data_IF_732236101880
#
_entry.id   IF_732236101880
#
_cell.length_a   1.000
_cell.length_b   1.000
_cell.length_c   1.000
_cell.angle_alpha   90.00
_cell.angle_beta   90.00
_cell.angle_gamma   90.00
#
_symmetry.space_group_name_H-M   'P 1'
#
loop_
_entity.id
_entity.type
_entity.pdbx_description
1 polymer ?
#
# COMPACT_ATOMS: atom_id res chain seq x y z
N UNK A 1 -7.63 32.94 16.13
CA UNK A 1 -7.56 32.35 14.19
C UNK A 1 -6.05 32.27 13.90
N UNK A 2 -5.14 31.32 14.32
CA UNK A 2 -3.49 31.27 14.19
C UNK A 2 -2.90 29.92 14.49
N UNK A 3 -3.53 28.72 14.52
CA UNK A 3 -2.78 27.34 14.20
C UNK A 3 -3.42 26.75 13.44
N UNK A 4 -4.14 26.78 12.07
CA UNK A 4 -4.84 26.15 10.87
C UNK A 4 -3.46 25.87 9.79
N UNK A 5 -2.73 27.82 9.30
CA UNK A 5 -2.21 27.65 8.62
C UNK A 5 -0.96 27.15 8.08
N UNK A 6 -0.58 25.97 9.20
CA UNK A 6 1.03 25.37 9.03
C UNK A 6 0.42 24.14 8.96
N UNK A 7 -0.57 23.37 8.66
CA UNK A 7 -1.06 21.60 8.40
C UNK A 7 -1.93 21.86 7.07
N UNK A 8 -2.25 23.08 6.22
CA UNK A 8 -2.76 22.98 5.12
C UNK A 8 -2.72 23.75 4.00
N UNK A 9 -2.19 23.31 2.99
CA UNK A 9 -1.80 23.87 2.15
C UNK A 9 -2.65 23.63 0.73
N UNK A 10 -2.73 24.49 -0.11
CA UNK A 10 -2.88 24.75 -1.46
C UNK A 10 -2.08 24.41 -2.33
N UNK A 11 -3.00 24.11 -3.81
CA UNK A 11 -2.50 23.83 -4.93
C UNK A 11 -1.44 25.40 -5.22
N UNK A 12 -0.21 25.14 -5.77
CA UNK A 12 0.81 25.98 -6.15
C UNK A 12 1.63 26.91 -4.46
N UNK A 13 1.20 26.62 -3.27
CA UNK A 13 1.85 26.74 -2.53
C UNK A 13 2.48 25.49 -1.51
N UNK A 14 2.78 24.91 -2.35
CA UNK A 14 3.71 23.29 -1.29
C UNK A 14 4.65 22.77 -1.95
N UNK A 15 5.93 23.65 -1.65
CA UNK A 15 6.94 23.11 -2.09
C UNK A 15 7.98 22.15 -1.57
N UNK A 16 7.14 21.73 -0.30
CA UNK A 16 7.74 20.32 0.39
C UNK A 16 6.58 19.15 0.20
N UNK A 17 6.10 18.66 -1.20
CA UNK A 17 4.77 18.08 -0.97
C UNK A 17 5.74 16.71 -2.03
N UNK A 18 6.04 15.17 -1.28
CA UNK A 18 6.81 14.40 -2.30
C UNK A 18 5.84 13.23 -2.41
N UNK A 19 6.47 13.16 -4.13
CA UNK A 19 5.40 11.48 -4.22
C UNK A 19 6.71 10.90 -5.14
N UNK A 20 6.18 9.61 -4.75
CA UNK A 20 7.89 8.57 -5.94
C UNK A 20 6.99 8.70 -7.37
N UNK A 21 6.14 8.22 -7.39
CA UNK A 21 5.34 7.74 -8.66
C UNK A 21 4.89 9.45 -9.74
N UNK A 22 5.24 9.73 -10.72
CA UNK A 22 5.24 10.67 -11.66
C UNK A 22 3.08 10.67 -12.02
N UNK A 23 2.92 9.86 -12.36
CA UNK A 23 1.32 9.73 -12.48
C UNK A 23 0.66 9.81 -11.39
N UNK A 24 1.09 10.10 -10.28
CA UNK A 24 0.63 11.14 -9.30
C UNK A 24 1.00 12.07 -8.45
N UNK A 25 1.75 12.79 -9.27
CA UNK A 25 2.70 14.12 -9.25
C UNK A 25 1.59 14.82 -10.27
N UNK A 26 0.80 14.38 -11.57
CA UNK A 26 0.56 14.52 -12.57
C UNK A 26 -1.57 14.88 -11.77
N UNK A 27 -1.66 14.33 -10.62
CA UNK A 27 -2.95 14.34 -10.07
C UNK A 27 -3.25 15.64 -9.40
N UNK A 28 -4.29 16.63 -9.75
CA UNK A 28 -4.47 17.96 -9.05
C UNK A 28 -5.69 17.71 -7.64
N UNK A 29 -5.18 17.98 -6.94
CA UNK A 29 -5.95 17.71 -5.35
C UNK A 29 -6.64 19.27 -5.43
N UNK A 30 -7.50 19.71 -4.43
CA UNK A 30 -7.86 20.89 -3.42
C UNK A 30 -7.06 21.80 -2.95
N UNK A 31 -6.52 20.38 -1.75
CA UNK A 31 -6.03 20.97 -0.45
C UNK A 31 -5.37 20.00 0.11
N UNK A 32 -3.98 19.97 0.25
CA UNK A 32 -3.60 18.98 1.63
C UNK A 32 -3.43 19.31 2.68
N UNK A 33 -3.64 18.19 3.56
CA UNK A 33 -3.73 18.78 5.01
C UNK A 33 -2.83 17.63 5.68
N UNK A 34 -1.85 17.95 6.64
CA UNK A 34 -0.82 17.48 7.40
C UNK A 34 -1.38 17.24 8.96
N UNK A 35 -2.49 16.31 9.43
CA UNK A 35 -1.97 16.11 10.50
C UNK A 35 -1.24 15.35 11.51
N UNK A 36 -0.74 16.23 12.71
CA UNK A 36 -0.01 15.43 13.37
C UNK A 36 -0.09 14.71 14.76
N UNK A 37 -1.58 14.25 14.97
CA UNK A 37 -2.40 12.86 15.83
C UNK A 37 -3.94 12.27 15.21
N UNK A 38 -3.79 11.16 15.70
CA UNK A 38 -4.99 10.69 15.47
C UNK A 38 -5.89 11.46 15.60
N UNK A 39 -6.55 12.42 16.68
CA UNK A 39 -7.04 13.15 17.04
C UNK A 39 -7.45 14.57 16.15
N UNK A 40 -6.67 14.94 15.11
CA UNK A 40 -6.59 15.63 14.02
C UNK A 40 -6.94 15.04 12.88
N UNK A 41 -6.56 14.23 12.83
CA UNK A 41 -7.19 12.72 11.62
C UNK A 41 -8.66 12.68 11.97
N UNK A 42 -9.44 12.77 13.07
CA UNK A 42 -10.62 12.08 13.05
C UNK A 42 -11.18 13.31 12.93
N UNK A 43 -11.26 14.97 13.45
CA UNK A 43 -11.48 15.68 13.47
C UNK A 43 -11.44 16.45 11.29
N UNK A 44 -10.37 15.85 10.64
CA UNK A 44 -10.29 16.02 9.47
C UNK A 44 -11.28 15.12 8.67
N UNK A 45 -11.37 14.14 8.93
CA UNK A 45 -12.35 12.81 8.56
C UNK A 45 -13.87 13.70 8.65
N UNK A 46 -14.16 14.47 9.70
CA UNK A 46 -15.44 14.64 10.22
C UNK A 46 -15.63 15.90 9.04
N UNK A 47 -15.10 16.76 8.97
CA UNK A 47 -14.47 18.13 8.20
C UNK A 47 -15.64 17.10 6.86
N UNK A 48 -14.56 16.23 6.17
CA UNK A 48 -14.47 15.72 4.42
C UNK A 48 -16.06 15.09 4.59
N UNK A 49 -16.44 14.28 5.60
CA UNK A 49 -17.46 13.18 5.46
C UNK A 49 -18.82 14.92 6.00
N UNK A 50 -18.83 15.50 6.78
CA UNK A 50 -19.90 16.42 6.28
C UNK A 50 -20.33 17.23 5.40
N UNK A 51 -18.61 17.36 4.88
CA UNK A 51 -18.84 18.09 3.19
C UNK A 51 -19.03 17.23 1.91
N UNK A 52 -19.07 15.90 2.08
CA UNK A 52 -18.92 14.92 0.89
C UNK A 52 -17.54 15.44 -0.04
N UNK A 53 -16.61 15.79 0.78
CA UNK A 53 -15.02 15.75 -0.22
C UNK A 53 -14.64 14.74 -0.11
N UNK A 54 -14.02 14.05 -1.41
CA UNK A 54 -13.35 13.05 -1.91
C UNK A 54 -11.81 13.64 -1.25
N UNK A 55 -11.11 12.25 -0.81
CA UNK A 55 -10.15 12.28 -0.24
C UNK A 55 -9.12 10.95 -0.59
N UNK A 56 -8.19 11.14 -0.36
CA UNK A 56 -6.94 9.98 -0.58
C UNK A 56 -5.93 10.39 0.84
N UNK A 57 -5.06 8.92 1.23
CA UNK A 57 -4.13 9.15 2.86
C UNK A 57 -2.97 8.83 1.83
N UNK A 58 -1.94 10.08 1.89
CA UNK A 58 -0.86 9.44 1.72
C UNK A 58 0.00 9.35 3.10
N UNK A 59 1.04 8.06 3.27
CA UNK A 59 1.79 7.58 3.98
C UNK A 59 3.21 8.25 3.24
N UNK A 60 4.33 7.58 2.60
CA UNK A 60 5.44 7.92 1.99
C UNK A 60 5.07 8.12 0.39
N UNK A 61 3.62 8.22 -0.06
CA UNK A 61 3.61 8.23 -1.23
C UNK A 61 4.31 7.61 -2.44
N UNK A 62 3.64 6.19 -2.00
CA UNK A 62 4.72 5.27 -3.37
C UNK A 62 3.56 4.36 -3.77
N UNK A 63 2.56 4.91 -3.77
CA UNK A 63 1.70 4.09 -4.88
C UNK A 63 1.63 4.92 -6.11
N UNK A 64 1.03 3.58 -7.03
CA UNK A 64 0.75 4.07 -8.83
C UNK A 64 0.00 4.54 -9.01
N UNK A 65 -1.21 4.54 -8.95
CA UNK A 65 -2.93 4.57 -9.17
C UNK A 65 -3.24 6.06 -8.57
N UNK A 66 -3.72 7.19 -9.54
CA UNK A 66 -4.42 8.48 -9.09
C UNK A 66 -5.15 7.72 -8.24
N UNK A 67 -5.45 8.82 -7.22
CA UNK A 67 -6.64 8.81 -6.17
C UNK A 67 -6.07 7.75 -4.95
N UNK A 68 -4.86 7.19 -4.80
CA UNK A 68 -4.36 6.35 -3.90
C UNK A 68 -3.85 7.22 -2.54
N UNK A 69 -2.44 7.92 -3.04
CA UNK A 69 -2.29 8.98 -2.08
C UNK A 69 -2.17 10.43 -2.55
N UNK A 70 -2.54 10.66 -3.28
CA UNK A 70 -3.00 11.98 -4.22
C UNK A 70 -4.35 12.27 -4.51
N UNK A 71 -5.23 12.71 -3.73
CA UNK A 71 -6.68 12.73 -4.17
C UNK A 71 -7.12 13.54 -5.80
N UNK A 72 -7.93 12.99 -6.28
CA UNK A 72 -8.28 13.44 -7.65
C UNK A 72 -9.27 14.74 -7.66
N UNK A 73 -8.88 15.73 -7.42
CA UNK A 73 -9.82 17.39 -7.02
C UNK A 73 -10.65 17.09 -5.68
N UNK A 74 -9.73 16.49 -4.88
CA UNK A 74 -10.05 16.36 -3.15
C UNK A 74 -9.29 16.38 -2.00
N UNK A 75 -9.11 16.55 -1.30
CA UNK A 75 -8.49 16.93 -0.09
C UNK A 75 -7.13 15.48 -0.25
N UNK A 76 -5.49 15.71 0.10
CA UNK A 76 -4.89 14.74 0.18
C UNK A 76 -4.96 14.89 1.65
N UNK A 77 -4.69 13.79 2.97
CA UNK A 77 -4.13 13.68 3.96
C UNK A 77 -3.10 12.96 4.04
N UNK A 78 -1.99 13.94 4.51
CA UNK A 78 -0.66 13.48 4.47
C UNK A 78 -0.57 13.35 5.73
N UNK A 79 -0.33 12.25 6.04
CA UNK A 79 0.42 11.36 7.67
C UNK A 79 1.75 11.66 8.41
N UNK A 80 2.49 12.48 6.90
CA UNK A 80 3.90 12.90 7.00
C UNK A 80 4.48 13.26 8.97
N UNK A 81 3.60 13.57 9.27
CA UNK A 81 3.80 14.36 10.90
C UNK A 81 3.77 13.27 11.69
N UNK A 82 3.37 12.39 11.37
CA UNK A 82 2.76 11.46 12.52
C UNK A 82 3.63 10.37 11.90
N UNK A 83 5.55 10.92 11.92
CA UNK A 83 6.34 9.92 11.98
C UNK A 83 7.12 9.46 13.16
N UNK A 84 6.57 9.48 14.17
CA UNK A 84 7.65 8.96 15.31
C UNK A 84 7.61 7.62 15.77
N UNK A 85 8.65 6.84 16.25
CA UNK A 85 9.02 5.79 16.74
C UNK A 85 9.23 5.47 17.95
N UNK A 86 8.69 4.84 18.71
CA UNK A 86 8.81 4.45 20.18
C UNK A 86 9.23 3.34 20.72
N UNK A 87 10.14 2.93 21.07
CA UNK A 87 10.51 1.13 21.67
C UNK A 87 10.33 1.20 22.71
N UNK A 88 10.01 0.26 23.23
CA UNK A 88 9.18 -0.58 24.21
C UNK A 88 10.71 -0.52 25.48
N UNK A 89 10.46 -0.26 26.91
CA UNK A 89 11.06 -0.39 27.85
C UNK A 89 12.18 -1.88 27.54
N UNK A 90 11.39 -2.89 27.08
CA UNK A 90 12.35 -4.51 27.28
C UNK A 90 12.26 -4.50 25.97
N UNK A 91 12.41 -3.52 24.93
CA UNK A 91 12.74 -3.69 23.29
C UNK A 91 12.34 -5.14 22.33
N UNK A 92 10.96 -5.43 22.75
CA UNK A 92 10.35 -6.11 22.25
C UNK A 92 8.98 -5.84 21.53
N UNK A 93 8.86 -4.72 21.25
CA UNK A 93 7.95 -3.79 20.81
C UNK A 93 8.07 -2.59 20.18
N UNK A 94 7.57 -2.35 19.31
CA UNK A 94 7.64 -0.49 18.82
C UNK A 94 6.02 0.13 18.28
N UNK A 95 6.16 1.45 18.96
CA UNK A 95 4.58 2.20 18.26
C UNK A 95 5.51 3.06 17.15
N UNK A 96 4.76 2.70 16.01
CA UNK A 96 5.29 3.19 14.90
C UNK A 96 4.65 4.18 13.79
N UNK A 97 4.42 5.72 14.26
CA UNK A 97 3.08 6.27 13.42
C UNK A 97 3.13 6.16 11.82
N UNK A 98 2.10 6.43 11.63
CA UNK A 98 1.44 5.64 10.43
C UNK A 98 1.64 6.39 8.90
N UNK A 99 2.90 7.68 9.07
CA UNK A 99 3.48 8.51 8.49
C UNK A 99 4.74 8.18 8.24
N UNK A 100 5.18 7.35 8.86
CA UNK A 100 6.35 7.07 9.58
C UNK A 100 7.25 6.83 7.81
N UNK A 101 8.46 6.92 7.39
CA UNK A 101 9.11 6.38 6.25
C UNK A 101 10.07 5.16 6.95
N UNK A 102 10.34 4.06 5.81
CA UNK A 102 11.33 3.20 6.08
C UNK A 102 12.20 3.31 6.81
N UNK A 103 13.06 4.68 6.28
CA UNK A 103 14.41 4.85 6.72
C UNK A 103 14.58 5.47 8.37
N UNK A 104 13.06 5.97 8.72
CA UNK A 104 13.33 6.89 9.85
C UNK A 104 12.92 5.77 10.91
N UNK A 105 12.18 4.34 10.47
CA UNK A 105 11.68 3.34 11.49
C UNK A 105 13.51 2.27 11.63
N UNK A 106 14.09 2.69 10.70
CA UNK A 106 15.33 1.38 10.75
C UNK A 106 16.42 2.79 11.50
N UNK A 107 16.15 4.10 11.39
CA UNK A 107 17.35 4.96 12.28
C UNK A 107 16.67 5.02 13.76
N UNK A 108 15.26 4.97 13.82
CA UNK A 108 14.87 4.87 15.59
C UNK A 108 15.26 3.54 15.94
N UNK A 109 15.28 2.40 15.12
CA UNK A 109 15.62 1.63 15.91
C UNK A 109 17.07 1.23 16.01
N UNK A 110 17.85 1.57 15.13
CA UNK A 110 19.64 1.73 15.24
C UNK A 110 20.05 1.22 16.61
N UNK A 111 19.64 2.73 17.59
CA UNK A 111 20.45 2.64 18.72
C UNK A 111 20.33 1.56 19.76
N UNK A 112 19.33 0.27 19.56
CA UNK A 112 18.53 -0.37 20.31
C UNK A 112 19.65 -1.56 19.41
N UNK A 113 20.18 -1.91 18.52
CA UNK A 113 20.11 -3.07 17.99
C UNK A 113 19.13 -3.71 17.20
N UNK A 114 18.10 -2.98 17.31
CA UNK A 114 16.55 -3.69 16.47
C UNK A 114 16.47 -3.64 15.39
N UNK A 115 15.46 -4.03 14.12
CA UNK A 115 15.26 -4.39 13.19
C UNK A 115 13.87 -4.58 13.00
N UNK A 116 13.49 -4.21 11.95
CA UNK A 116 11.74 -4.82 11.45
C UNK A 116 11.65 -5.57 9.92
N UNK A 117 10.79 -6.15 9.78
CA UNK A 117 10.51 -6.59 8.32
C UNK A 117 9.90 -5.25 7.66
N UNK A 118 11.24 -4.47 7.51
CA UNK A 118 11.16 -2.94 6.60
C UNK A 118 10.75 -3.56 5.16
N UNK A 119 10.50 -2.29 4.30
CA UNK A 119 10.65 -2.36 2.81
C UNK A 119 12.22 -1.63 2.62
N UNK A 120 12.10 -1.58 1.45
CA UNK A 120 13.46 -1.85 0.73
C UNK A 120 13.90 -0.43 0.04
N UNK A 121 13.24 0.52 0.28
CA UNK A 121 13.24 1.58 -0.17
C UNK A 121 13.00 2.61 0.95
N UNK A 122 13.92 3.45 1.60
CA UNK A 122 13.71 4.23 2.46
C UNK A 122 12.55 5.49 2.56
N UNK A 123 12.20 5.40 1.41
CA UNK A 123 10.83 6.24 1.19
C UNK A 123 9.45 5.97 1.15
N UNK A 124 9.50 4.74 1.83
CA UNK A 124 8.03 3.74 2.03
C UNK A 124 7.62 4.12 2.83
N UNK A 125 5.84 4.12 2.65
CA UNK A 125 5.96 4.71 4.00
C UNK A 125 5.32 3.25 4.86
N UNK A 126 5.24 3.61 6.20
CA UNK A 126 4.33 2.70 6.97
C UNK A 126 3.60 2.36 7.02
N UNK A 127 2.30 2.85 6.59
CA UNK A 127 0.97 2.72 7.08
C UNK A 127 0.58 2.03 5.83
N UNK A 128 0.76 2.24 4.29
CA UNK A 128 0.51 1.41 3.10
C UNK A 128 1.24 0.23 2.90
N UNK A 129 2.35 0.52 3.52
CA UNK A 129 3.63 -0.93 3.34
C UNK A 129 3.03 -1.97 4.46
N UNK A 130 2.77 -1.63 5.86
CA UNK A 130 2.55 -2.71 6.80
C UNK A 130 0.89 -3.25 5.91
N UNK A 131 -0.49 -2.36 6.17
CA UNK A 131 -1.55 -2.82 5.26
C UNK A 131 -1.53 -3.13 3.62
N UNK A 132 -0.98 -2.90 2.31
CA UNK A 132 -0.83 -4.03 2.04
C UNK A 132 -0.03 -5.37 1.72
N UNK A 133 0.70 -5.34 3.21
CA UNK A 133 1.27 -6.63 3.89
C UNK A 133 2.25 -6.82 4.04
N UNK A 134 3.80 -6.00 2.78
CA UNK A 134 4.77 -5.81 3.09
C UNK A 134 5.63 -6.61 2.97
N UNK A 135 6.17 -6.61 1.92
CA UNK A 135 7.57 -7.65 1.80
C UNK A 135 8.88 -7.38 1.94
N UNK A 136 9.60 -7.92 2.34
CA UNK A 136 11.01 -7.40 2.85
C UNK A 136 12.39 -8.93 2.60
N UNK A 137 13.55 -8.02 2.45
CA UNK A 137 14.80 -9.35 2.56
C UNK A 137 14.25 -10.04 3.33
N UNK A 138 14.21 -9.80 4.62
CA UNK A 138 14.28 -10.78 5.72
C UNK A 138 12.73 -11.47 6.01
N UNK A 139 11.59 -11.35 4.68
CA UNK A 139 10.61 -11.88 4.49
C UNK A 139 10.74 -13.73 4.58
N UNK A 140 11.77 -14.44 3.91
CA UNK A 140 12.32 -15.76 3.85
C UNK A 140 12.21 -16.01 5.09
N UNK A 141 12.65 -15.28 6.12
CA UNK A 141 12.78 -15.79 7.45
C UNK A 141 11.79 -15.54 8.95
N UNK A 142 11.20 -14.47 8.41
CA UNK A 142 10.26 -13.69 9.35
C UNK A 142 8.99 -13.79 8.80
N UNK A 143 8.33 -13.86 7.53
CA UNK A 143 7.32 -13.54 7.59
C UNK A 143 6.84 -11.95 6.45
N UNK A 144 5.77 -11.64 6.14
CA UNK A 144 5.58 -10.95 5.66
C UNK A 144 5.35 -9.31 7.16
N UNK A 145 5.71 -8.15 6.50
CA UNK A 145 5.45 -7.15 7.92
C UNK A 145 3.95 -7.12 8.49
N UNK A 146 3.44 -7.50 7.72
CA UNK A 146 2.22 -7.06 8.21
C UNK A 146 1.80 -8.50 9.34
N UNK A 147 2.77 -9.17 9.35
CA UNK A 147 2.96 -10.67 10.39
C UNK A 147 2.94 -10.14 11.78
N UNK A 148 3.90 -8.71 11.95
CA UNK A 148 4.72 -8.74 12.83
C UNK A 148 3.79 -7.17 13.58
N UNK A 149 2.95 -7.16 12.56
CA UNK A 149 2.11 -6.07 13.64
C UNK A 149 1.35 -6.30 14.40
N UNK A 150 1.50 -5.58 15.65
CA UNK A 150 0.21 -6.35 16.95
C UNK A 150 -1.12 -5.95 17.07
N UNK A 151 -1.05 -4.46 17.00
CA UNK A 151 -2.48 -3.34 16.44
C UNK A 151 -1.80 -2.59 15.97
N UNK A 152 -3.31 -1.54 15.24
CA UNK A 152 -3.57 -0.85 14.72
C UNK A 152 -4.43 -0.05 15.24
N UNK A 153 -4.03 1.40 15.41
CA UNK A 153 -4.80 2.42 16.44
C UNK A 153 -5.31 3.08 14.77
N UNK A 154 -6.84 3.09 14.64
CA UNK A 154 -7.24 3.65 13.17
C UNK A 154 -8.33 4.78 13.88
N UNK A 155 -7.99 5.89 13.32
CA UNK A 155 -8.51 7.63 13.63
C UNK A 155 -9.92 6.54 12.70
N UNK A 156 -11.05 6.71 13.66
CA UNK A 156 -12.21 6.32 12.95
C UNK A 156 -13.50 7.31 13.12
N UNK A 157 -14.17 7.93 11.81
CA UNK A 157 -14.99 8.58 12.73
C UNK A 157 -16.84 8.36 12.46
N UNK A 158 -17.07 7.97 14.16
CA UNK A 158 -18.61 7.44 14.30
C UNK A 158 -19.87 8.32 14.05
N UNK A 159 -20.27 9.06 12.60
CA UNK A 159 -20.81 10.22 12.39
C UNK A 159 -22.13 9.44 11.52
N UNK A 160 -23.07 9.40 11.97
CA UNK A 160 -24.32 9.01 11.42
C UNK A 160 -25.14 9.88 10.32
N UNK A 161 -24.75 10.14 8.95
CA UNK A 161 -25.50 11.25 8.06
C UNK A 161 -26.58 10.19 8.01
N UNK A 162 -28.16 11.14 8.09
CA UNK A 162 -29.28 10.59 7.40
C UNK A 162 -29.23 11.63 5.84
N UNK A 163 -29.80 10.47 5.31
CA UNK A 163 -29.72 11.35 3.81
C UNK A 163 -31.42 11.13 3.56
N UNK A 164 -31.70 12.66 2.97
CA UNK A 164 -33.26 12.64 2.48
C UNK A 164 -33.12 11.70 1.33
N UNK A 165 -34.56 10.80 1.26
CA UNK A 165 -34.31 9.60 0.08
C UNK A 165 -34.25 9.74 -1.10
N UNK A 166 -34.20 11.35 -1.74
CA UNK A 166 -33.67 11.27 -3.03
C UNK A 166 -32.54 11.35 -3.25
N UNK A 167 -31.47 11.17 -2.25
CA UNK A 167 -29.79 11.19 -1.97
C UNK A 167 -29.78 9.64 -2.06
N UNK A 168 -30.89 8.89 -1.34
CA UNK A 168 -29.88 7.71 -0.85
C UNK A 168 -29.35 6.78 -1.63
N UNK A 169 -30.63 6.77 -3.27
CA UNK A 169 -30.26 6.21 -4.41
C UNK A 169 -28.52 6.27 -5.00
N UNK A 170 -28.06 7.41 -4.68
CA UNK A 170 -26.74 7.75 -5.26
C UNK A 170 -25.86 7.93 -4.60
N UNK A 171 -26.16 8.30 -3.29
CA UNK A 171 -25.05 7.47 -2.02
C UNK A 171 -24.87 5.63 -1.75
N UNK A 172 -25.90 5.19 -2.27
CA UNK A 172 -25.69 3.55 -2.22
C UNK A 172 -24.90 3.03 -3.84
N UNK A 173 -24.99 4.06 -4.85
CA UNK A 173 -24.11 3.60 -6.05
C UNK A 173 -22.81 3.85 -5.55
N UNK A 174 -22.95 5.12 -5.50
CA UNK A 174 -21.03 5.75 -4.87
C UNK A 174 -20.59 4.63 -3.40
N UNK A 175 -21.54 4.15 -2.75
CA UNK A 175 -20.46 3.23 -1.74
C UNK A 175 -20.25 1.94 -2.03
N UNK A 176 -21.50 1.88 -3.15
CA UNK A 176 -20.66 0.62 -3.74
C UNK A 176 -19.39 0.46 -4.41
N UNK A 177 -19.30 1.55 -5.24
CA UNK A 177 -18.15 1.70 -6.04
C UNK A 177 -16.94 2.09 -4.92
N UNK A 178 -17.04 2.30 -4.16
CA UNK A 178 -16.16 2.68 -2.74
C UNK A 178 -15.61 1.58 -1.98
N UNK A 179 -16.62 0.48 -2.00
CA UNK A 179 -16.45 -0.79 -1.66
C UNK A 179 -16.13 -2.30 -2.37
N UNK A 180 -16.81 -1.89 -3.61
CA UNK A 180 -16.51 -2.30 -4.69
C UNK A 180 -14.84 -1.80 -5.19
N UNK A 181 -13.73 -2.36 -4.56
CA UNK A 181 -12.32 -2.57 -5.09
C UNK A 181 -12.24 -3.30 -6.54
N UNK A 182 -13.13 -2.53 -7.46
CA UNK A 182 -12.71 -3.48 -8.80
C UNK A 182 -11.46 -2.86 -8.74
N UNK A 183 -10.07 -3.54 -8.87
CA UNK A 183 -9.50 -3.68 -9.55
C UNK A 183 -9.26 -2.97 -11.12
N UNK A 184 -9.98 -1.90 -11.25
CA UNK A 184 -9.71 -1.42 -12.50
C UNK A 184 -8.47 -1.24 -12.98
N UNK A 185 -8.25 -2.64 -13.19
CA UNK A 185 -7.67 -3.07 -14.46
C UNK A 185 -8.06 -2.23 -15.66
N UNK A 186 -7.39 -0.80 -16.31
CA UNK A 186 -8.26 -0.04 -16.91
C UNK A 186 -8.33 -0.67 -18.17
N UNK A 187 -9.34 -1.40 -19.03
CA UNK A 187 -9.72 -2.34 -19.87
C UNK A 187 -9.66 -1.07 -21.32
N UNK A 188 -9.35 -0.01 -20.90
CA UNK A 188 -8.78 1.35 -22.23
C UNK A 188 -7.01 1.48 -22.00
N UNK A 189 -6.27 1.35 -21.30
CA UNK A 189 -4.99 1.48 -21.08
C UNK A 189 -4.76 0.76 -22.95
N UNK A 190 -4.26 1.37 -23.46
CA UNK A 190 -4.38 1.20 -25.04
C UNK A 190 -3.16 0.27 -25.69
N UNK A 191 -3.08 -0.05 -26.96
CA UNK A 191 -2.21 -0.78 -27.36
C UNK A 191 -0.47 -0.37 -27.28
N UNK A 192 -0.06 0.65 -27.18
CA UNK A 192 1.07 0.69 -26.50
C UNK A 192 1.24 -0.27 -24.81
N UNK A 193 0.77 -0.39 -24.00
CA UNK A 193 0.81 -0.87 -22.94
C UNK A 193 1.14 -2.77 -23.15
N UNK A 194 0.04 -2.73 -24.15
CA UNK A 194 0.15 -4.48 -24.56
C UNK A 194 1.61 -4.75 -25.28
N UNK A 195 2.28 -3.99 -26.14
CA UNK A 195 3.28 -3.47 -26.97
C UNK A 195 4.44 -3.61 -25.64
N UNK A 196 4.46 -2.93 -24.61
CA UNK A 196 5.23 -2.69 -23.80
C UNK A 196 5.57 -4.15 -22.96
N UNK A 197 4.21 -4.52 -22.45
CA UNK A 197 4.38 -6.02 -21.52
C UNK A 197 5.02 -7.06 -22.52
N UNK A 198 4.75 -7.57 -24.14
CA UNK A 198 5.06 -8.07 -24.99
C UNK A 198 6.96 -7.76 -25.07
N UNK A 199 7.28 -6.67 -25.17
CA UNK A 199 8.66 -6.42 -25.44
C UNK A 199 9.49 -6.51 -23.46
N UNK A 200 8.45 -6.91 -22.83
CA UNK A 200 9.08 -6.95 -21.00
C UNK A 200 9.08 -8.91 -20.94
N UNK A 201 7.98 -9.12 -21.72
CA UNK A 201 8.01 -10.60 -21.64
C UNK A 201 9.21 -11.76 -23.01
N UNK A 202 9.52 -10.78 -23.82
CA UNK A 202 10.52 -11.22 -24.69
C UNK A 202 12.23 -10.82 -24.12
N UNK A 203 12.08 -9.51 -23.92
CA UNK A 203 13.22 -9.24 -22.60
C UNK A 203 13.85 -10.07 -21.57
N UNK A 204 12.59 -10.63 -20.76
CA UNK A 204 12.80 -11.97 -20.03
C UNK A 204 12.78 -13.00 -20.09
N UNK A 205 12.43 -13.31 -21.48
CA UNK A 205 12.89 -14.77 -22.56
C UNK A 205 14.53 -14.59 -22.82
N UNK A 206 14.45 -13.49 -23.32
CA UNK A 206 16.00 -13.97 -23.59
C UNK A 206 17.51 -13.38 -22.72
N UNK A 207 16.43 -12.48 -21.85
CA UNK A 207 17.53 -13.10 -20.06
C UNK A 207 17.89 -14.57 -19.86
N UNK A 208 16.51 -14.62 -19.75
CA UNK A 208 17.04 -16.09 -18.78
C UNK A 208 17.59 -17.68 -20.00
N UNK A 209 17.48 -16.90 -21.23
CA UNK A 209 18.28 -17.78 -21.89
C UNK A 209 19.47 -17.58 -22.49
N UNK A 210 19.77 -16.30 -22.32
CA UNK A 210 21.40 -15.61 -22.09
C UNK A 210 21.72 -16.21 -20.48
N UNK A 211 21.56 -16.21 -19.60
CA UNK A 211 21.66 -16.83 -18.12
C UNK A 211 21.86 -18.40 -17.83
N UNK A 212 21.04 -18.73 -18.96
CA UNK A 212 21.27 -20.59 -18.70
C UNK A 212 22.47 -20.65 -19.54
N UNK A 213 22.51 -20.12 -20.76
CA UNK A 213 23.64 -20.21 -21.46
C UNK A 213 25.31 -20.46 -21.18
N UNK A 214 24.92 -19.12 -19.95
CA UNK A 214 26.40 -19.14 -19.09
C UNK A 214 26.50 -19.53 -18.03
N UNK A 215 25.52 -20.86 -17.37
CA UNK A 215 25.47 -21.63 -15.97
C UNK A 215 24.98 -20.47 -14.84
N UNK A 216 24.30 -19.31 -15.63
CA UNK A 216 24.40 -18.26 -14.42
C UNK A 216 22.74 -17.92 -13.47
N UNK A 217 21.75 -18.74 -14.38
CA UNK A 217 20.31 -18.83 -13.82
C UNK A 217 20.15 -19.00 -12.95
N UNK A 218 19.39 -18.38 -11.80
CA UNK A 218 18.85 -18.37 -10.39
C UNK A 218 17.67 -18.98 -10.71
N UNK A 219 17.33 -20.26 -9.84
CA UNK A 219 15.54 -20.39 -10.17
C UNK A 219 14.57 -19.73 -9.66
N UNK A 220 15.40 -19.01 -8.15
CA UNK A 220 13.96 -18.42 -7.66
C UNK A 220 13.75 -17.00 -8.05
N UNK A 221 12.50 -17.13 -7.84
CA UNK A 221 11.86 -15.42 -8.44
C UNK A 221 11.37 -14.75 -6.96
N UNK A 222 12.24 -13.60 -6.57
CA UNK A 222 11.30 -13.35 -5.26
C UNK A 222 9.96 -12.36 -6.06
N UNK A 223 8.96 -13.11 -5.56
CA UNK A 223 7.69 -12.05 -5.34
C UNK A 223 7.51 -10.71 -5.75
N UNK A 224 8.32 -10.12 -5.11
CA UNK A 224 7.96 -8.51 -5.63
C UNK A 224 8.43 -7.94 -6.90
N UNK A 225 9.14 -8.72 -7.52
CA UNK A 225 9.75 -8.51 -8.77
C UNK A 225 9.07 -9.24 -10.03
N UNK A 226 8.18 -10.11 -9.85
CA UNK A 226 7.53 -11.33 -10.55
C UNK A 226 6.53 -10.31 -11.29
N UNK A 227 6.30 -10.72 -12.58
CA UNK A 227 5.26 -10.17 -13.52
C UNK A 227 4.11 -10.87 -12.68
N UNK A 228 2.84 -11.00 -13.41
CA UNK A 228 1.72 -11.56 -13.12
C UNK A 228 1.96 -13.38 -13.71
N UNK A 229 2.58 -12.90 -14.75
CA UNK A 229 2.36 -14.46 -15.90
C UNK A 229 3.41 -15.60 -15.11
N UNK A 230 4.47 -15.18 -14.14
CA UNK A 230 5.26 -16.13 -13.59
C UNK A 230 4.71 -16.88 -12.24
N UNK A 231 5.24 -17.76 -12.56
CA UNK A 231 4.82 -19.05 -11.32
C UNK A 231 6.00 -18.46 -10.31
N UNK A 232 6.44 -17.44 -9.75
CA UNK A 232 6.73 -17.46 -8.34
C UNK A 232 6.55 -18.59 -7.19
N UNK A 233 5.90 -19.60 -6.92
CA UNK A 233 6.13 -20.46 -5.98
C UNK A 233 6.44 -21.75 -6.63
N UNK A 234 6.16 -22.12 -7.72
CA UNK A 234 7.78 -23.30 -8.73
C UNK A 234 8.63 -22.84 -8.54
N UNK A 235 9.41 -21.59 -8.25
CA UNK A 235 10.81 -20.77 -8.09
C UNK A 235 11.06 -21.82 -7.15
N UNK A 236 10.52 -21.98 -6.21
CA UNK A 236 10.95 -22.05 -4.09
C UNK A 236 11.17 -23.70 -4.37
N UNK A 237 11.08 -24.43 -5.25
CA UNK A 237 11.79 -26.17 -4.92
C UNK A 237 9.78 -26.88 -5.13
N UNK A 238 10.05 -27.76 -5.64
CA UNK A 238 8.68 -28.65 -5.19
C UNK A 238 8.51 -28.79 -3.97
N UNK A 239 9.30 -29.25 -2.70
CA UNK A 239 9.09 -29.31 -1.26
C UNK A 239 7.99 -28.22 -0.64
N UNK A 240 9.14 -27.14 -1.16
CA UNK A 240 8.29 -25.97 -0.69
C UNK A 240 6.83 -25.50 -0.86
N UNK A 241 6.86 -25.47 -2.23
CA UNK A 241 5.49 -25.16 -3.37
C UNK A 241 4.36 -26.07 -2.29
N UNK A 242 5.02 -27.87 -2.34
CA UNK A 242 3.99 -28.79 -1.82
C UNK A 242 3.47 -28.44 -0.43
N UNK A 243 4.65 -27.88 0.62
CA UNK A 243 4.39 -27.43 1.91
C UNK A 243 3.01 -25.63 2.31
N UNK A 244 3.55 -25.26 0.81
CA UNK A 244 2.58 -23.92 0.79
C UNK A 244 1.24 -24.35 0.38
N UNK A 245 0.99 -25.18 -0.45
CA UNK A 245 -0.40 -25.68 -0.93
C UNK A 245 -1.23 -26.38 -0.15
N UNK A 246 -0.19 -27.15 0.94
CA UNK A 246 -0.93 -27.63 2.07
C UNK A 246 -1.36 -27.33 3.25
N UNK A 247 -0.73 -25.70 3.29
CA UNK A 247 -0.63 -25.01 4.20
C UNK A 247 -2.09 -23.60 4.04
N UNK A 248 -1.93 -23.82 2.45
CA UNK A 248 -3.21 -23.00 2.07
C UNK A 248 -4.35 -23.36 2.06
N UNK A 249 -4.64 -25.42 1.80
CA UNK A 249 -5.50 -25.77 1.69
C UNK A 249 -5.80 -25.83 3.86
N UNK A 250 -4.88 -26.03 4.38
CA UNK A 250 -5.40 -25.95 6.30
C UNK A 250 -6.21 -24.63 7.01
N UNK A 251 -5.34 -23.55 5.75
CA UNK A 251 -5.71 -22.26 6.31
C UNK A 251 -7.49 -21.45 5.45
N UNK A 252 -7.78 -22.25 4.32
CA UNK A 252 -8.62 -21.81 3.39
C UNK A 252 -8.99 -23.02 2.58
N UNK A 253 -10.31 -23.75 3.37
CA UNK A 253 -10.24 -25.09 3.28
C UNK A 253 -11.34 -24.98 2.39
N UNK A 254 -11.99 -24.03 2.05
CA UNK A 254 -12.97 -23.79 0.68
C UNK A 254 -12.64 -22.85 -0.11
N UNK A 255 -11.22 -22.29 -0.18
CA UNK A 255 -11.00 -21.73 -0.64
C UNK A 255 -11.83 -20.03 -0.97
N UNK A 256 -12.23 -19.56 -0.37
CA UNK A 256 -12.86 -18.36 0.02
C UNK A 256 -12.00 -16.98 -0.33
N UNK A 257 -10.55 -17.05 0.22
CA UNK A 257 -9.14 -16.57 -0.07
C UNK A 257 -8.90 -16.22 -1.75
N UNK A 258 -9.10 -17.36 -2.13
CA UNK A 258 -7.57 -18.12 -3.03
C UNK A 258 -8.61 -18.26 -4.04
N UNK A 259 -10.03 -19.08 -4.21
CA UNK A 259 -10.24 -19.71 -5.32
C UNK A 259 -11.56 -18.77 -5.86
N UNK A 260 -12.51 -18.68 -4.84
CA UNK A 260 -13.72 -17.58 -4.49
C UNK A 260 -13.56 -16.23 -4.94
N UNK A 261 -12.21 -15.94 -4.73
CA UNK A 261 -11.78 -14.23 -5.35
C UNK A 261 -12.26 -13.46 -4.02
N UNK A 262 -12.69 -13.75 -3.05
CA UNK A 262 -12.49 -12.46 -2.18
C UNK A 262 -10.84 -11.87 -1.56
N UNK A 263 -9.84 -12.38 -2.20
CA UNK A 263 -8.33 -11.62 -2.02
C UNK A 263 -8.39 -12.26 -3.87
N UNK A 264 -8.41 -11.00 -4.40
CA UNK A 264 -8.22 -10.48 -5.62
C UNK A 264 -6.81 -9.76 -6.31
N UNK A 265 -5.77 -10.10 -5.10
CA UNK A 265 -4.44 -10.03 -5.03
C UNK A 265 -3.77 -10.79 -5.95
N UNK A 266 -2.73 -10.61 -6.33
CA UNK A 266 -1.40 -10.79 -7.65
C UNK A 266 -1.02 -12.20 -8.06
N UNK A 267 -0.48 -12.90 -7.14
CA UNK A 267 -0.26 -14.78 -6.94
C UNK A 267 -0.76 -15.13 -5.70
N UNK A 268 -1.75 -16.35 -6.07
CA UNK A 268 -2.15 -17.11 -5.45
C UNK A 268 -1.16 -18.66 -5.79
N UNK A 269 -1.51 -19.30 -4.37
CA UNK A 269 -0.52 -20.44 -4.30
C UNK A 269 -1.63 -21.71 -4.53
N UNK A 270 -1.59 -22.21 -5.94
CA UNK A 270 -2.13 -22.93 -6.45
C UNK A 270 -1.76 -24.42 -6.52
#
# INVERSE_FOLDING_TARGET
MGRVSRLLHYDGSDDNFTIWDQKQLETVYVCRVEPASANEVSRVLQVLVDNWCRFAVKCGGHSRFPDDSVSVGGVTIDLGLMNSTLVSDDKTTARVGGGSLTRQVFAALDPYGLAYVGGRVGQVGMGGYSLGGGTSALSAKYGWALDHVLEYEPSVYTGARTFPDNQTGRFLEEAEKIFTIEDHEDTNIGLEYRTAYALANDFIADFQAAAESVNALHPFLYINYADKGQDVFASYGDENKQRLVEIQKAIDPNGVFTSSGLWTGFFKVR
#
